data_IF_708937970600
#
_entry.id   IF_708937970600
#
_cell.length_a   1.000
_cell.length_b   1.000
_cell.length_c   1.000
_cell.angle_alpha   90.00
_cell.angle_beta   90.00
_cell.angle_gamma   90.00
#
_symmetry.space_group_name_H-M   'P 1'
#
loop_
_entity.id
_entity.type
_entity.pdbx_description
1 polymer ?
#
# COMPACT_ATOMS: atom_id res chain seq x y z
N UNK A 1 2.92 -8.22 12.37
CA UNK A 1 2.62 -8.35 11.13
C UNK A 1 1.32 -9.34 10.28
N UNK A 2 1.62 -10.75 10.22
CA UNK A 2 0.87 -11.85 10.13
C UNK A 2 -0.34 -11.60 10.65
N UNK A 3 -1.36 -11.04 11.22
CA UNK A 3 -2.72 -10.29 12.21
C UNK A 3 -2.89 -9.34 11.84
N UNK A 4 -2.45 -8.32 11.10
CA UNK A 4 -2.68 -7.25 10.49
C UNK A 4 -3.29 -6.85 9.87
N UNK A 5 -4.62 -6.41 9.76
CA UNK A 5 -5.90 -6.27 8.55
C UNK A 5 -5.70 -5.34 7.37
N UNK A 6 -4.13 -4.69 7.55
CA UNK A 6 -3.92 -3.80 6.74
C UNK A 6 -2.55 -3.42 6.66
N UNK A 7 -1.18 -3.35 6.25
CA UNK A 7 0.08 -2.56 6.55
C UNK A 7 0.28 -1.48 5.80
N UNK A 8 0.32 -0.14 6.29
CA UNK A 8 0.55 0.98 5.64
C UNK A 8 2.32 1.27 6.13
N UNK A 9 2.82 1.27 5.16
CA UNK A 9 4.71 1.44 4.98
C UNK A 9 5.36 2.32 3.94
N UNK A 10 5.97 3.15 4.46
CA UNK A 10 7.18 3.51 3.56
C UNK A 10 7.80 2.82 3.07
N UNK A 11 9.25 3.34 1.90
CA UNK A 11 10.13 2.34 1.92
C UNK A 11 11.29 2.39 2.97
N UNK A 12 11.30 1.07 3.35
CA UNK A 12 11.88 0.73 4.55
C UNK A 12 12.08 -0.41 4.81
N UNK A 13 13.24 -1.19 4.95
CA UNK A 13 13.67 -2.71 5.55
C UNK A 13 12.42 -3.30 5.95
N UNK A 14 11.65 -3.18 7.22
CA UNK A 14 10.22 -3.61 7.58
C UNK A 14 8.73 -4.00 6.42
N UNK A 15 8.99 -3.28 5.17
CA UNK A 15 8.31 -2.69 4.62
C UNK A 15 8.28 -4.27 3.16
N UNK A 16 9.33 -4.50 2.64
CA UNK A 16 9.65 -5.75 2.36
C UNK A 16 8.90 -7.26 3.06
N UNK A 17 9.22 -6.97 4.44
CA UNK A 17 9.14 -8.61 5.73
C UNK A 17 7.21 -8.37 5.26
N UNK A 18 6.43 -6.75 5.65
CA UNK A 18 5.31 -6.88 5.09
C UNK A 18 4.73 -7.34 4.16
N UNK A 19 5.22 -6.75 2.85
CA UNK A 19 5.15 -7.40 1.76
C UNK A 19 4.64 -9.05 1.61
N UNK A 20 6.00 -9.41 1.92
CA UNK A 20 5.94 -11.16 2.11
C UNK A 20 4.91 -11.53 3.21
N UNK A 21 4.62 -11.08 3.72
CA UNK A 21 3.27 -11.24 4.96
C UNK A 21 2.18 -11.66 4.55
N UNK A 22 1.54 -11.21 2.98
CA UNK A 22 0.73 -11.76 2.05
C UNK A 22 -0.70 -10.99 2.52
N UNK A 23 -0.69 -10.17 3.76
CA UNK A 23 -2.02 -8.88 3.94
C UNK A 23 -2.33 -7.92 3.09
N UNK A 24 -3.04 -7.36 3.07
CA UNK A 24 -3.57 -6.20 2.51
C UNK A 24 -2.75 -4.84 2.98
N UNK A 25 -2.04 -4.76 2.08
CA UNK A 25 -0.79 -3.23 1.70
C UNK A 25 -0.99 -2.26 1.26
N UNK A 26 -0.66 -1.35 1.38
CA UNK A 26 -0.28 0.34 1.21
C UNK A 26 1.56 0.82 1.28
N UNK A 27 2.12 0.92 0.41
CA UNK A 27 3.19 1.36 0.18
C UNK A 27 3.08 2.83 0.02
N UNK A 28 3.87 3.41 0.49
CA UNK A 28 4.44 4.67 0.11
C UNK A 28 5.70 5.52 -0.08
N UNK A 29 5.59 5.94 -1.37
CA UNK A 29 7.09 5.91 -2.05
C UNK A 29 6.94 7.33 -2.56
N UNK A 30 8.76 7.79 -2.61
CA UNK A 30 8.82 9.30 -3.40
C UNK A 30 8.33 9.26 -4.90
N UNK A 31 8.78 7.72 -5.45
CA UNK A 31 8.71 7.49 -6.72
C UNK A 31 7.88 6.13 -6.70
N UNK A 32 7.68 5.58 -8.56
CA UNK A 32 6.67 4.47 -8.34
C UNK A 32 7.65 3.09 -7.79
N UNK A 33 8.84 2.79 -7.86
CA UNK A 33 9.83 1.80 -7.24
C UNK A 33 9.43 0.47 -7.17
N UNK A 34 9.33 -0.11 -8.55
CA UNK A 34 8.48 -0.98 -9.29
C UNK A 34 9.23 -2.61 -8.38
N UNK A 35 10.50 -2.69 -8.33
CA UNK A 35 11.78 -3.16 -8.11
C UNK A 35 11.31 -3.50 -6.37
N UNK A 36 10.68 -2.63 -5.93
CA UNK A 36 10.20 -2.60 -4.69
C UNK A 36 9.47 -2.85 -4.17
N UNK A 37 8.38 -2.39 -4.76
CA UNK A 37 6.94 -2.72 -4.78
C UNK A 37 6.62 -4.14 -5.44
N UNK A 38 6.03 -5.05 -4.40
CA UNK A 38 5.36 -6.33 -5.48
C UNK A 38 3.93 -6.03 -5.58
N UNK A 39 3.56 -5.36 -6.82
CA UNK A 39 2.58 -5.22 -7.47
C UNK A 39 0.88 -6.74 -7.34
N UNK A 40 0.61 -6.53 -6.59
CA UNK A 40 -0.54 -7.75 -6.77
C UNK A 40 -2.10 -7.31 -5.87
N UNK A 41 -3.24 -8.43 -5.92
CA UNK A 41 -4.51 -7.81 -5.52
C UNK A 41 -4.05 -8.20 -3.82
N UNK A 42 -5.35 -6.35 -3.50
CA UNK A 42 -5.41 -6.30 -2.37
C UNK A 42 -3.76 -5.22 -1.65
N UNK A 43 -3.11 -4.78 -3.08
CA UNK A 43 -1.80 -4.08 -2.73
C UNK A 43 -2.21 -2.66 -3.62
N UNK A 44 -1.82 -1.30 -2.77
CA UNK A 44 -1.96 -0.14 -3.46
C UNK A 44 -0.51 1.05 -3.50
N UNK A 45 0.00 1.31 -4.56
CA UNK A 45 1.26 2.27 -4.14
C UNK A 45 0.56 3.75 -4.24
N UNK A 46 0.87 4.58 -3.20
CA UNK A 46 0.67 6.02 -3.15
C UNK A 46 2.09 7.18 -3.52
N UNK A 47 1.83 7.30 -4.36
CA UNK A 47 3.32 8.28 -4.81
C UNK A 47 2.77 9.79 -4.93
N UNK A 48 3.93 10.51 -5.32
CA UNK A 48 3.14 11.94 -5.52
C UNK A 48 2.40 12.06 -6.97
N UNK A 49 1.98 12.72 -6.78
CA UNK A 49 1.48 13.14 -8.38
C UNK A 49 2.19 13.38 -9.97
N UNK A 50 3.04 14.41 -9.28
CA UNK A 50 4.48 14.31 -10.13
C UNK A 50 5.63 14.14 -9.54
N UNK A 51 6.66 13.79 -9.99
CA UNK A 51 7.51 13.20 -9.65
C UNK A 51 8.52 14.31 -8.69
N UNK A 52 8.60 15.73 -9.19
CA UNK A 52 9.23 16.79 -8.68
C UNK A 52 8.55 17.10 -7.26
N UNK A 53 7.75 16.90 -7.56
CA UNK A 53 6.67 17.06 -6.02
C UNK A 53 7.18 17.11 -4.59
N UNK A 54 7.81 15.48 -4.66
CA UNK A 54 8.32 14.51 -3.70
C UNK A 54 7.03 14.17 -2.29
N UNK A 55 7.79 13.49 -1.59
CA UNK A 55 7.34 12.63 -1.02
C UNK A 55 5.94 13.75 0.16
N UNK A 56 6.69 14.46 0.30
CA UNK A 56 6.25 15.33 1.51
C UNK A 56 4.49 16.10 0.89
N UNK A 57 3.88 15.77 -0.41
CA UNK A 57 3.27 16.28 -0.82
C UNK A 57 2.13 15.40 -0.98
N UNK A 58 2.57 13.69 -0.84
CA UNK A 58 1.19 12.88 -0.42
C UNK A 58 0.47 13.07 0.88
N UNK A 59 -0.80 13.31 0.46
CA UNK A 59 -1.18 14.00 2.06
C UNK A 59 -1.92 12.85 2.53
N UNK A 60 -2.70 12.79 4.07
CA UNK A 60 -2.99 11.59 4.81
C UNK A 60 -4.36 11.07 3.88
N UNK A 61 -4.95 11.84 3.13
CA UNK A 61 -6.35 11.86 2.30
C UNK A 61 -5.69 10.70 1.01
N UNK A 62 -5.03 10.81 0.50
CA UNK A 62 -4.39 10.12 -0.44
C UNK A 62 -4.40 8.90 -0.07
N UNK A 63 -3.42 8.51 1.07
CA UNK A 63 -2.95 7.29 2.13
C UNK A 63 -4.58 6.76 2.55
N UNK A 64 -5.14 7.42 2.57
CA UNK A 64 -6.81 6.84 3.37
C UNK A 64 -8.15 6.18 1.97
N UNK A 65 -7.47 6.90 1.32
CA UNK A 65 -7.93 6.47 -0.02
C UNK A 65 -7.57 5.20 -0.54
N UNK A 66 -6.48 4.87 -0.83
CA UNK A 66 -5.51 3.69 -0.90
C UNK A 66 -5.85 2.54 -0.18
N UNK A 67 -5.77 3.00 1.44
CA UNK A 67 -6.06 2.35 2.23
C UNK A 67 -7.63 1.33 2.09
N UNK A 68 -8.71 2.54 1.92
CA UNK A 68 -10.25 1.99 1.85
C UNK A 68 -9.97 1.22 0.29
N UNK A 69 -10.07 1.39 -0.50
CA UNK A 69 -9.48 0.69 -1.88
C UNK A 69 -8.82 -0.90 -2.18
N UNK A 70 -8.17 -0.55 -1.08
CA UNK A 70 -6.85 -2.03 -0.52
C UNK A 70 -8.34 -3.04 0.41
N UNK A 71 -9.28 -2.28 1.28
CA UNK A 71 -9.67 -3.15 2.27
C UNK A 71 -11.29 -3.43 1.62
N UNK A 72 -11.77 -2.54 0.87
CA UNK A 72 -13.04 -2.92 -0.17
C UNK A 72 -12.77 -4.21 -1.22
N UNK A 73 -11.93 -4.46 -1.55
CA UNK A 73 -11.75 -5.04 -2.71
C UNK A 73 -11.03 -6.03 -1.43
N UNK A 74 -10.77 -6.52 -0.24
CA UNK A 74 -11.04 -7.66 0.47
C UNK A 74 -11.81 -8.00 0.92
N UNK A 75 -12.87 -7.53 1.41
CA UNK A 75 -13.95 -7.74 1.73
C UNK A 75 -15.17 -8.21 1.02
N UNK A 76 -15.18 -8.27 -0.48
CA UNK A 76 -15.55 -8.46 -1.27
C UNK A 76 -15.56 -9.94 -1.75
N UNK A 77 -14.06 -10.56 -1.04
CA UNK A 77 -13.62 -11.85 -1.15
C UNK A 77 -13.98 -12.49 -0.21
N UNK A 78 -13.50 -11.90 0.71
CA UNK A 78 -14.37 -12.51 1.77
C UNK A 78 -15.37 -13.41 2.38
N UNK A 79 -16.79 -12.61 1.80
CA UNK A 79 -18.78 -13.25 1.38
C UNK A 79 -18.55 -13.33 -0.12
N UNK A 80 -18.02 -14.37 -1.13
CA UNK A 80 -17.76 -15.19 -1.93
C UNK A 80 -17.50 -16.49 -1.43
N UNK A 81 -17.26 -17.27 -0.66
CA UNK A 81 -17.46 -18.41 0.04
C UNK A 81 -18.09 -18.95 0.70
#
# INVERSE_FOLDING_TARGET
>A
MLQARLVVANDCGPSHIAQGACVPYVGIFNEPNPEWFWQRPRSAAVVPRRLEDGIDTITPDDVLGACRKVLEHHAHIAYAG
#
